data_IF_038319316013
#
_entry.id   IF_038319316013
#
_cell.length_a   1.000
_cell.length_b   1.000
_cell.length_c   1.000
_cell.angle_alpha   90.00
_cell.angle_beta   90.00
_cell.angle_gamma   90.00
#
_symmetry.space_group_name_H-M   'P 1'
#
loop_
_entity.id
_entity.type
_entity.pdbx_description
1 polymer ?
#
# COMPACT_ATOMS: atom_id res chain seq x y z
N UNK A 1 30.90 -15.00 5.93
CA UNK A 1 30.66 -13.30 5.58
C UNK A 1 29.32 -13.26 4.54
N UNK A 2 27.91 -12.85 5.12
CA UNK A 2 26.93 -12.95 4.54
C UNK A 2 26.15 -14.41 5.14
N UNK A 3 25.21 -14.35 6.20
CA UNK A 3 24.42 -15.07 7.23
C UNK A 3 23.49 -15.02 5.83
N UNK A 4 22.54 -16.27 5.82
CA UNK A 4 21.27 -16.08 4.98
C UNK A 4 19.85 -16.46 6.28
N UNK A 5 20.14 -15.17 7.00
CA UNK A 5 19.05 -15.42 8.14
C UNK A 5 18.25 -14.49 7.84
N UNK A 6 17.49 -14.10 6.83
CA UNK A 6 16.19 -13.00 6.14
C UNK A 6 15.63 -13.73 5.12
N UNK A 7 15.87 -15.09 4.91
CA UNK A 7 14.60 -15.61 4.02
C UNK A 7 13.62 -17.20 4.59
N UNK A 8 12.86 -16.30 5.43
CA UNK A 8 11.94 -16.97 6.32
C UNK A 8 10.54 -16.28 6.30
N UNK A 9 9.92 -16.17 5.86
CA UNK A 9 8.37 -16.22 5.53
C UNK A 9 7.90 -16.77 4.29
N UNK A 10 7.12 -17.94 4.22
CA UNK A 10 6.35 -18.33 2.98
C UNK A 10 5.10 -17.20 2.88
N UNK A 11 5.40 -16.37 2.01
CA UNK A 11 3.66 -16.14 1.72
C UNK A 11 2.54 -16.49 0.59
N UNK A 12 2.30 -17.28 0.72
CA UNK A 12 0.74 -17.49 0.23
C UNK A 12 -0.19 -16.41 0.52
N UNK A 13 -0.28 -16.09 -0.77
CA UNK A 13 -1.32 -15.01 -1.36
C UNK A 13 -1.60 -13.85 -0.75
N UNK A 14 -0.72 -13.36 -0.58
CA UNK A 14 -0.66 -11.38 -0.66
C UNK A 14 0.12 -10.81 -1.71
N UNK A 15 -0.22 -11.23 -2.77
CA UNK A 15 -0.39 -9.84 -4.11
C UNK A 15 -0.38 -8.49 -3.31
N UNK A 16 -1.00 -7.79 -2.77
CA UNK A 16 -1.10 -6.32 -2.56
C UNK A 16 0.00 -6.97 -1.55
N UNK A 17 0.95 -7.38 -0.76
CA UNK A 17 2.28 -6.59 -0.02
C UNK A 17 3.56 -6.42 -0.87
N UNK A 18 3.19 -7.40 -2.01
CA UNK A 18 4.56 -6.98 -3.14
C UNK A 18 4.23 -5.83 -4.12
N UNK A 19 2.68 -5.50 -4.02
CA UNK A 19 2.87 -4.20 -4.85
C UNK A 19 3.13 -3.07 -3.88
N UNK A 20 2.49 -3.12 -2.61
CA UNK A 20 2.90 -1.68 -1.61
C UNK A 20 4.46 -2.07 -1.34
N UNK A 21 5.00 -2.91 -1.19
CA UNK A 21 6.60 -2.86 -1.46
C UNK A 21 7.66 -2.42 -2.50
N UNK A 22 6.64 -2.31 -3.66
CA UNK A 22 7.64 -2.04 -5.27
C UNK A 22 7.70 -0.53 -4.92
N UNK A 23 6.26 -0.53 -4.41
CA UNK A 23 5.58 1.56 -4.51
C UNK A 23 6.31 1.86 -3.92
N UNK A 24 7.03 1.56 -2.47
CA UNK A 24 7.31 1.95 -1.85
C UNK A 24 7.31 3.24 -0.90
N UNK A 25 5.44 3.61 -0.82
CA UNK A 25 4.88 4.43 -0.67
C UNK A 25 4.43 4.37 1.11
N UNK A 26 4.51 3.39 1.88
CA UNK A 26 3.98 3.33 3.09
C UNK A 26 5.47 2.88 3.56
N UNK A 27 5.64 3.25 5.24
CA UNK A 27 6.90 3.07 5.79
C UNK A 27 6.92 1.52 6.44
N UNK A 28 7.70 1.08 6.38
CA UNK A 28 7.43 -0.59 6.17
C UNK A 28 7.47 -1.62 7.54
N UNK A 29 6.79 -0.88 8.06
CA UNK A 29 6.05 -1.34 10.01
C UNK A 29 4.36 -1.50 9.52
N UNK A 30 4.36 -0.40 7.90
CA UNK A 30 2.57 -0.06 8.16
C UNK A 30 2.17 -1.13 6.76
N UNK A 31 3.36 -1.83 5.92
CA UNK A 31 3.02 -2.76 4.79
C UNK A 31 2.01 -3.97 5.23
N UNK A 32 2.38 -4.49 6.51
CA UNK A 32 2.37 -5.66 6.88
C UNK A 32 0.36 -5.21 6.64
N UNK A 33 -0.07 -4.21 7.73
CA UNK A 33 -0.73 -4.28 8.12
C UNK A 33 -1.94 -3.23 6.82
N UNK A 34 -1.62 -2.36 5.98
CA UNK A 34 -2.04 -2.22 4.95
C UNK A 34 -2.26 -3.18 3.78
N UNK A 35 -1.78 -4.55 3.77
CA UNK A 35 -1.98 -5.68 2.91
C UNK A 35 -2.95 -6.56 3.10
N UNK A 36 -2.95 -6.49 5.04
CA UNK A 36 -3.46 -7.40 5.25
C UNK A 36 -5.59 -6.53 4.91
N UNK A 37 -5.59 -5.64 5.12
CA UNK A 37 -6.57 -4.69 5.04
C UNK A 37 -7.06 -5.24 3.37
N UNK A 38 -6.19 -5.19 2.34
CA UNK A 38 -6.13 -5.64 0.99
C UNK A 38 -6.35 -7.09 0.38
N UNK A 39 -6.03 -8.14 1.45
CA UNK A 39 -6.11 -9.21 1.25
C UNK A 39 -7.75 -9.89 -0.03
N UNK A 40 -8.31 -9.33 0.27
CA UNK A 40 -9.87 -10.07 -0.27
C UNK A 40 -9.72 -8.85 -1.59
N UNK A 41 -8.77 -7.50 -1.58
CA UNK A 41 -9.12 -6.61 -3.03
C UNK A 41 -8.92 -6.91 -4.43
N UNK A 42 -9.83 -6.18 -5.44
CA UNK A 42 -9.07 -7.02 -7.15
C UNK A 42 -7.59 -5.72 -6.89
N UNK A 43 -7.10 -6.16 -7.58
CA UNK A 43 -5.54 -5.64 -7.81
C UNK A 43 -5.86 -4.37 -8.21
N UNK A 44 -7.10 -4.17 -9.46
CA UNK A 44 -7.24 -3.29 -9.89
C UNK A 44 -7.94 -2.06 -8.83
N UNK A 45 -8.60 -2.58 -7.82
CA UNK A 45 -9.26 -1.36 -6.37
C UNK A 45 -7.85 -1.31 -5.64
N UNK A 46 -7.08 -2.22 -5.74
CA UNK A 46 -5.57 -1.32 -4.77
C UNK A 46 -4.51 -0.41 -5.60
N UNK A 47 -4.71 -0.19 -7.15
CA UNK A 47 -4.21 0.56 -7.75
C UNK A 47 -5.09 1.81 -7.33
N UNK A 48 -6.12 1.87 -7.52
CA UNK A 48 -6.90 3.09 -8.20
C UNK A 48 -7.02 3.42 -6.28
N UNK A 49 -6.79 2.79 -5.13
CA UNK A 49 -7.01 3.30 -3.47
C UNK A 49 -5.73 3.93 -3.64
N UNK A 50 -4.64 3.21 -3.81
CA UNK A 50 -3.36 4.01 -4.04
C UNK A 50 -3.13 5.47 -4.47
N UNK A 51 -3.73 5.46 -5.81
CA UNK A 51 -3.97 6.79 -6.70
C UNK A 51 -4.59 7.70 -5.61
N UNK A 52 -5.67 7.24 -5.27
CA UNK A 52 -6.89 8.33 -4.22
C UNK A 52 -6.02 8.73 -2.86
N UNK A 53 -4.71 7.79 -2.56
CA UNK A 53 -3.89 7.69 -1.02
C UNK A 53 -3.03 8.82 -1.25
N UNK A 54 -2.27 9.06 -2.56
CA UNK A 54 -1.18 9.35 -3.27
C UNK A 54 -1.66 10.97 -3.50
N UNK A 55 -2.58 10.96 -4.36
CA UNK A 55 -2.87 12.55 -5.12
C UNK A 55 -3.98 12.78 -4.12
N UNK A 56 -4.77 12.43 -3.38
CA UNK A 56 -5.81 12.74 -2.47
C UNK A 56 -7.01 13.26 -2.80
N UNK A 57 -8.02 13.58 -2.43
CA UNK A 57 -9.53 13.89 -3.22
C UNK A 57 -9.28 14.85 -4.04
N UNK A 58 -8.19 15.68 -4.34
CA UNK A 58 -8.28 16.90 -5.23
C UNK A 58 -7.90 16.39 -6.06
N UNK A 59 -6.43 14.98 -6.37
CA UNK A 59 -5.82 15.10 -7.83
C UNK A 59 -4.81 15.61 -8.06
N UNK A 60 -3.48 16.02 -6.73
CA UNK A 60 -2.58 16.52 -6.89
C UNK A 60 -1.34 16.06 -7.34
N UNK A 61 0.35 16.56 -7.17
CA UNK A 61 1.42 16.07 -7.58
C UNK A 61 1.99 15.01 -6.91
N UNK A 62 1.50 13.78 -7.34
CA UNK A 62 1.89 12.38 -6.43
C UNK A 62 3.39 12.16 -6.73
N UNK A 63 4.34 12.94 -7.23
CA UNK A 63 5.96 12.86 -7.33
C UNK A 63 6.44 12.44 -5.90
N UNK A 64 6.38 13.26 -4.72
CA UNK A 64 7.13 13.18 -3.88
C UNK A 64 7.08 11.90 -2.69
N UNK A 65 5.61 10.87 -3.21
CA UNK A 65 5.27 9.95 -2.51
C UNK A 65 5.96 8.80 -3.14
N UNK A 66 6.05 9.15 -4.87
CA UNK A 66 6.45 7.97 -5.67
C UNK A 66 8.21 7.64 -5.80
N UNK A 67 8.51 9.27 -5.05
CA UNK A 67 10.05 9.17 -5.01
C UNK A 67 10.46 8.69 -3.39
N UNK A 68 9.57 8.44 -3.28
CA UNK A 68 10.25 7.60 -1.60
C UNK A 68 10.14 8.91 -0.31
N UNK A 69 9.79 10.04 -0.94
CA UNK A 69 10.12 11.54 0.10
C UNK A 69 9.58 11.65 1.17
N UNK A 70 8.55 11.10 0.53
CA UNK A 70 6.88 11.38 1.52
C UNK A 70 6.53 9.86 1.56
N UNK A 71 5.56 9.65 2.47
CA UNK A 71 4.97 8.71 2.97
C UNK A 71 3.66 8.90 3.19
N UNK A 72 2.39 7.53 2.68
CA UNK A 72 1.44 7.71 2.71
C UNK A 72 1.01 7.65 4.32
N UNK A 73 -0.06 8.75 4.59
CA UNK A 73 -0.30 8.52 5.63
C UNK A 73 -1.35 7.36 6.10
N UNK A 74 -1.34 6.59 6.69
CA UNK A 74 -2.09 4.69 7.20
C UNK A 74 -3.32 5.43 7.26
N UNK A 75 -3.94 6.44 8.04
CA UNK A 75 -5.09 6.73 8.44
C UNK A 75 -6.00 7.16 7.03
N UNK A 76 -5.28 8.42 6.49
CA UNK A 76 -5.21 8.46 5.22
C UNK A 76 -5.95 7.60 4.07
N UNK A 77 -5.26 6.40 3.99
CA UNK A 77 -5.20 5.23 3.25
C UNK A 77 -6.74 4.18 3.83
N UNK A 78 -6.65 4.43 4.93
CA UNK A 78 -7.56 3.59 5.78
C UNK A 78 -9.42 4.49 5.39
N UNK A 79 -9.04 5.95 5.40
CA UNK A 79 -10.30 6.60 5.27
C UNK A 79 -10.45 6.28 3.82
N UNK A 80 -9.55 6.76 2.58
CA UNK A 80 -10.01 5.87 1.04
C UNK A 80 -10.27 4.45 1.09
N UNK A 81 -9.81 3.67 1.63
CA UNK A 81 -10.41 2.68 1.60
C UNK A 81 -11.91 2.32 2.28
N UNK A 82 -12.07 3.49 2.78
CA UNK A 82 -14.05 3.46 3.64
C UNK A 82 -14.44 3.94 2.64
N UNK A 83 -13.70 4.68 1.71
CA UNK A 83 -14.65 5.37 0.35
C UNK A 83 -14.74 4.54 -0.65
N UNK A 84 -13.82 3.39 -0.75
CA UNK A 84 -13.86 2.30 -1.97
C UNK A 84 -14.91 1.55 -1.83
N UNK A 85 -14.80 1.28 -0.56
CA UNK A 85 -15.79 -0.04 0.02
C UNK A 85 -16.96 0.59 0.56
N UNK A 86 -17.54 1.59 0.34
CA UNK A 86 -18.74 2.37 0.91
C UNK A 86 -19.48 2.62 -0.02
N UNK A 87 -18.87 2.61 -1.40
CA UNK A 87 -19.66 2.89 -2.96
C UNK A 87 -20.11 1.57 -3.45
N UNK A 88 -20.49 0.43 -2.13
CA UNK A 88 -21.42 -0.88 -2.72
C UNK A 88 -22.54 -0.96 -2.86
#
# INVERSE_FOLDING_TARGET
MMDCSGLTTRRRGRHSQSVLEALNVFDGNQIDTAAEALNNMPIKKLYMLVEMAVQGAEGGSSRAIYSGEEKIDINHFFDCLGDIVSFR
#
